data_IF_605454614589
#
_entry.id   IF_605454614589
#
_cell.length_a   1.000
_cell.length_b   1.000
_cell.length_c   1.000
_cell.angle_alpha   90.00
_cell.angle_beta   90.00
_cell.angle_gamma   90.00
#
_symmetry.space_group_name_H-M   'P 1'
#
loop_
_entity.id
_entity.type
_entity.pdbx_description
1 polymer ?
#
# COMPACT_ATOMS: atom_id res chain seq x y z
N UNK A 1 -17.15 -9.81 6.76
CA UNK A 1 -16.34 -9.18 5.32
C UNK A 1 -15.18 -8.79 6.01
N UNK A 2 -13.19 -9.39 5.55
CA UNK A 2 -12.67 -9.14 6.44
C UNK A 2 -12.44 -8.06 6.21
N UNK A 3 -11.58 -7.22 7.06
CA UNK A 3 -11.02 -5.47 7.00
C UNK A 3 -9.52 -5.67 7.55
N UNK A 4 -8.68 -4.86 7.06
CA UNK A 4 -7.33 -4.74 7.00
C UNK A 4 -7.21 -3.38 7.53
N UNK A 5 -5.57 -3.68 8.42
CA UNK A 5 -4.84 -2.50 8.52
C UNK A 5 -3.89 -2.51 8.04
N UNK A 6 -3.31 -1.97 7.12
CA UNK A 6 -1.61 -2.07 6.31
C UNK A 6 -0.79 -1.36 6.59
N UNK A 7 0.20 -1.60 6.65
CA UNK A 7 1.53 -1.01 7.61
C UNK A 7 2.44 -0.82 6.02
N UNK A 8 3.67 -0.45 6.24
CA UNK A 8 4.57 0.19 4.93
C UNK A 8 4.76 -1.06 4.03
N UNK A 9 5.56 -2.37 5.32
CA UNK A 9 6.16 -3.70 4.34
C UNK A 9 5.49 -4.28 3.87
N UNK A 10 4.10 -4.54 4.31
CA UNK A 10 3.32 -5.24 3.30
C UNK A 10 2.96 -4.72 1.81
N UNK A 11 3.28 -3.35 1.87
CA UNK A 11 2.14 -2.68 0.70
C UNK A 11 3.70 -2.67 -0.25
N UNK A 12 4.75 -2.44 0.48
CA UNK A 12 6.02 -2.76 -0.44
C UNK A 12 6.63 -3.97 -0.79
N UNK A 13 6.29 -5.04 0.05
CA UNK A 13 6.66 -6.25 -0.52
C UNK A 13 5.67 -6.86 -1.71
N UNK A 14 4.27 -6.49 -1.80
CA UNK A 14 3.24 -6.56 -2.69
C UNK A 14 3.70 -5.88 -4.22
N UNK A 15 3.87 -4.34 -3.77
CA UNK A 15 4.51 -3.53 -4.59
C UNK A 15 6.01 -4.45 -5.74
N UNK A 16 6.86 -4.84 -4.97
CA UNK A 16 7.61 -5.38 -5.61
C UNK A 16 7.64 -6.77 -6.36
N UNK A 17 6.76 -7.70 -6.15
CA UNK A 17 6.25 -8.70 -7.23
C UNK A 17 4.93 -8.49 -7.73
N UNK A 18 4.51 -6.87 -8.06
CA UNK A 18 3.15 -6.19 -9.03
C UNK A 18 2.13 -6.96 -8.46
N UNK A 19 1.76 -7.48 -6.90
CA UNK A 19 0.84 -8.58 -6.76
C UNK A 19 -0.09 -7.13 -6.01
N UNK A 20 0.23 -6.14 -5.78
CA UNK A 20 -0.56 -5.34 -4.30
C UNK A 20 -1.94 -5.20 -4.38
N UNK A 21 -2.73 -5.47 -5.81
CA UNK A 21 -4.15 -5.98 -6.35
C UNK A 21 -4.56 -6.97 -5.42
N UNK A 22 -3.97 -8.12 -4.88
CA UNK A 22 -4.53 -9.17 -4.10
C UNK A 22 -5.01 -8.97 -3.10
N UNK A 23 -4.83 -7.57 -2.76
CA UNK A 23 -5.22 -7.22 -1.05
C UNK A 23 -6.85 -6.91 -1.32
N UNK A 24 -7.53 -6.22 -2.76
CA UNK A 24 -8.76 -6.07 -3.01
C UNK A 24 -9.83 -7.20 -2.99
N UNK A 25 -8.87 -8.23 -3.43
CA UNK A 25 -9.17 -9.71 -3.64
C UNK A 25 -9.56 -10.42 -2.38
N UNK A 26 -8.58 -10.59 -1.12
CA UNK A 26 -8.72 -11.01 0.33
C UNK A 26 -9.52 -10.39 0.80
N UNK A 27 -9.22 -8.59 0.81
CA UNK A 27 -10.42 -7.71 1.59
C UNK A 27 -11.55 -7.35 1.20
N UNK A 28 -12.68 -7.06 2.13
CA UNK A 28 -13.83 -6.24 1.44
C UNK A 28 -13.43 -4.43 1.98
N UNK A 29 -12.85 -4.00 3.35
CA UNK A 29 -12.05 -2.53 2.85
C UNK A 29 -10.25 -2.95 3.78
N UNK A 30 -9.44 -1.84 3.02
CA UNK A 30 -8.04 -1.51 3.60
C UNK A 30 -8.12 -0.09 4.49
N UNK A 31 -7.69 -0.05 5.17
CA UNK A 31 -7.31 1.27 5.67
C UNK A 31 -5.48 1.02 5.90
N UNK A 32 -5.17 2.07 5.49
CA UNK A 32 -3.45 2.74 5.09
C UNK A 32 -3.35 3.90 6.14
N UNK A 33 -3.20 3.73 7.51
CA UNK A 33 -2.52 4.96 8.39
C UNK A 33 -1.93 5.88 7.91
N UNK A 34 -1.96 7.62 8.02
CA UNK A 34 -1.62 8.71 7.43
C UNK A 34 -0.45 8.45 7.62
N UNK A 35 0.43 7.71 8.60
CA UNK A 35 1.48 7.84 8.78
C UNK A 35 2.61 7.33 7.40
N UNK A 36 1.87 6.06 7.12
CA UNK A 36 2.67 5.16 6.55
C UNK A 36 2.26 5.71 4.99
N UNK A 37 1.03 6.38 4.31
CA UNK A 37 1.64 7.20 3.73
C UNK A 37 2.24 8.31 3.26
N UNK A 38 2.69 9.00 4.43
CA UNK A 38 4.06 9.78 4.51
C UNK A 38 5.02 9.01 4.00
N UNK A 39 5.50 8.27 5.34
CA UNK A 39 6.65 7.25 4.82
C UNK A 39 6.92 6.74 3.46
N UNK A 40 5.69 6.26 3.18
CA UNK A 40 5.94 5.95 1.32
C UNK A 40 5.93 7.12 0.36
N UNK A 41 5.60 8.24 0.73
CA UNK A 41 5.53 9.71 -0.35
C UNK A 41 7.18 10.25 -0.33
N UNK A 42 7.73 9.95 1.04
CA UNK A 42 9.53 10.40 1.60
C UNK A 42 9.79 9.33 0.97
N UNK A 43 9.66 7.84 0.86
CA UNK A 43 10.50 6.85 -0.23
C UNK A 43 10.58 6.63 -1.48
N UNK A 44 9.63 7.55 -2.18
CA UNK A 44 9.33 7.93 -3.23
C UNK A 44 9.90 9.36 -3.84
N UNK A 45 9.99 9.88 -2.86
CA UNK A 45 10.98 11.29 -2.87
C UNK A 45 12.19 11.25 -3.38
N UNK A 46 12.35 10.28 -2.24
CA UNK A 46 13.77 10.08 -2.28
C UNK A 46 14.64 8.65 -3.67
N UNK A 47 14.09 8.68 -4.28
CA UNK A 47 13.88 8.09 -5.49
C UNK A 47 13.66 5.97 -5.14
N UNK A 48 13.35 5.81 -4.27
CA UNK A 48 13.17 4.19 -4.19
C UNK A 48 11.77 3.92 -4.66
N UNK A 49 12.11 3.09 -4.93
CA UNK A 49 11.13 1.97 -5.74
C UNK A 49 9.86 1.43 -4.62
N UNK A 50 8.91 1.93 -4.10
CA UNK A 50 7.55 2.35 -3.61
C UNK A 50 6.49 2.52 -4.50
N UNK A 51 5.32 1.85 -3.81
CA UNK A 51 4.05 2.13 -4.39
C UNK A 51 3.55 3.33 -4.17
N UNK A 52 2.93 4.01 -5.21
CA UNK A 52 1.86 5.28 -5.57
C UNK A 52 1.05 4.97 -4.59
N UNK A 53 0.48 4.95 -3.53
CA UNK A 53 -1.11 4.75 -3.04
C UNK A 53 -1.68 5.52 -4.42
N UNK A 54 -2.01 6.28 -4.18
CA UNK A 54 -2.62 7.46 -5.50
C UNK A 54 -3.31 6.17 -6.45
N UNK A 55 -2.34 5.52 -7.58
CA UNK A 55 -2.97 4.43 -8.39
C UNK A 55 -4.01 3.74 -7.86
N UNK A 56 -4.27 3.51 -6.53
CA UNK A 56 -5.27 2.34 -6.02
C UNK A 56 -6.11 3.30 -4.99
N UNK A 57 -7.12 3.92 -6.23
CA UNK A 57 -8.17 4.29 -5.41
C UNK A 57 -8.88 3.34 -4.35
N UNK A 58 -8.99 2.29 -4.33
CA UNK A 58 -9.56 1.01 -3.24
C UNK A 58 -8.79 0.78 -1.95
N UNK A 59 -7.85 1.93 -1.94
CA UNK A 59 -6.93 1.55 -0.48
C UNK A 59 -7.16 3.23 0.08
#
# INVERSE_FOLDING_TARGET
MPAAISNTSPLLYLHRIDSINWLRTLFDSIWVPQAVVIELAEGQRLGFDVPDLALYPWL
#
